data_IF_431052141635
#
_entry.id   IF_431052141635
#
_cell.length_a   1.000
_cell.length_b   1.000
_cell.length_c   1.000
_cell.angle_alpha   90.00
_cell.angle_beta   90.00
_cell.angle_gamma   90.00
#
_symmetry.space_group_name_H-M   'P 1'
#
loop_
_entity.id
_entity.type
_entity.pdbx_description
1 polymer ?
#
# COMPACT_ATOMS: atom_id res chain seq x y z
N UNK A 1 37.08 -37.63 -11.15
CA UNK A 1 36.21 -37.10 -10.31
C UNK A 1 36.82 -35.72 -8.75
N UNK A 2 36.15 -34.50 -9.47
CA UNK A 2 36.26 -33.71 -8.22
C UNK A 2 35.80 -34.31 -6.56
N UNK A 3 36.41 -34.09 -5.91
CA UNK A 3 36.15 -34.82 -4.92
C UNK A 3 35.26 -33.77 -3.85
N UNK A 4 36.07 -32.93 -4.06
CA UNK A 4 35.70 -31.54 -2.79
C UNK A 4 34.88 -29.87 -3.33
N UNK A 5 34.47 -29.34 -2.90
CA UNK A 5 33.84 -28.28 -3.38
C UNK A 5 35.58 -27.06 -3.03
N UNK A 6 35.29 -26.51 -4.42
CA UNK A 6 36.71 -25.76 -4.40
C UNK A 6 37.78 -26.40 -5.30
N UNK A 7 37.65 -27.31 -5.73
CA UNK A 7 38.93 -28.06 -5.76
C UNK A 7 38.75 -27.53 -7.96
N UNK A 8 40.05 -27.51 -8.20
CA UNK A 8 39.81 -27.12 -9.87
C UNK A 8 41.30 -28.15 -10.50
N UNK A 9 40.55 -28.45 -11.76
CA UNK A 9 41.51 -29.23 -12.90
C UNK A 9 41.96 -28.34 -13.97
N UNK A 10 43.32 -28.67 -14.56
CA UNK A 10 43.44 -27.87 -15.21
C UNK A 10 42.84 -28.08 -16.47
N UNK A 11 42.83 -27.22 -17.56
CA UNK A 11 41.72 -28.11 -18.71
C UNK A 11 42.93 -28.56 -19.44
N UNK A 12 43.76 -28.82 -19.57
CA UNK A 12 44.71 -29.98 -20.40
C UNK A 12 44.41 -31.26 -19.45
N UNK A 13 44.74 -31.01 -18.40
CA UNK A 13 44.27 -32.62 -17.61
C UNK A 13 42.87 -33.30 -18.25
N UNK A 14 42.01 -32.58 -18.41
CA UNK A 14 40.42 -32.83 -19.54
C UNK A 14 41.08 -33.10 -20.68
N UNK A 15 41.53 -32.42 -21.52
CA UNK A 15 42.52 -32.37 -22.85
C UNK A 15 43.13 -34.39 -22.96
N UNK A 16 44.06 -34.52 -22.31
CA UNK A 16 44.40 -35.96 -22.06
C UNK A 16 43.73 -37.26 -21.74
N UNK A 17 42.81 -36.61 -21.15
CA UNK A 17 41.49 -37.95 -20.70
C UNK A 17 40.44 -37.93 -21.83
N UNK A 18 39.95 -36.66 -22.21
CA UNK A 18 38.69 -36.84 -23.45
C UNK A 18 39.13 -37.20 -24.43
N UNK A 19 40.24 -36.75 -24.89
CA UNK A 19 41.14 -36.51 -26.36
C UNK A 19 41.80 -37.88 -26.29
N UNK A 20 42.09 -39.02 -25.13
CA UNK A 20 42.68 -40.50 -25.57
C UNK A 20 44.38 -39.80 -25.58
N UNK A 21 44.88 -39.05 -25.31
CA UNK A 21 45.95 -38.54 -25.71
C UNK A 21 46.97 -39.37 -24.71
N UNK A 22 48.01 -40.47 -25.50
CA UNK A 22 48.83 -41.16 -24.67
C UNK A 22 47.69 -42.59 -24.65
N UNK A 23 46.76 -42.99 -25.04
CA UNK A 23 46.12 -44.30 -24.92
C UNK A 23 46.89 -45.14 -25.92
N UNK A 24 46.37 -46.70 -25.95
CA UNK A 24 46.77 -47.48 -27.00
C UNK A 24 46.10 -47.15 -28.25
N UNK A 25 45.23 -46.52 -28.82
CA UNK A 25 44.50 -46.07 -29.86
C UNK A 25 44.14 -44.64 -29.77
N UNK A 26 44.13 -43.81 -31.13
CA UNK A 26 43.72 -42.50 -31.13
C UNK A 26 41.92 -42.46 -31.55
N UNK A 27 41.65 -42.92 -30.78
CA UNK A 27 39.66 -42.27 -30.44
C UNK A 27 39.64 -41.82 -29.48
N UNK A 28 39.17 -40.55 -29.34
CA UNK A 28 38.72 -39.54 -28.88
C UNK A 28 37.96 -37.96 -29.18
N UNK A 29 37.78 -37.41 -28.18
CA UNK A 29 37.23 -36.16 -28.99
C UNK A 29 37.74 -35.18 -29.35
N UNK A 30 37.38 -34.14 -29.91
CA UNK A 30 38.57 -33.20 -30.53
C UNK A 30 38.39 -32.24 -29.86
N UNK A 31 39.49 -31.59 -29.70
CA UNK A 31 39.44 -30.21 -28.44
C UNK A 31 38.54 -29.53 -28.28
N UNK A 32 37.99 -28.96 -29.51
CA UNK A 32 36.70 -28.14 -29.95
C UNK A 32 35.58 -28.50 -29.30
N UNK A 33 35.47 -29.89 -29.29
CA UNK A 33 34.54 -30.49 -28.69
C UNK A 33 34.24 -30.70 -27.19
N UNK A 34 35.52 -30.68 -26.70
CA UNK A 34 35.92 -30.71 -25.46
C UNK A 34 35.37 -29.29 -24.78
N UNK A 35 36.24 -28.67 -25.31
CA UNK A 35 35.77 -26.68 -25.10
C UNK A 35 34.18 -26.04 -25.24
N UNK A 36 33.20 -27.03 -26.33
CA UNK A 36 32.12 -26.72 -26.20
C UNK A 36 31.40 -27.56 -25.58
N UNK A 37 32.05 -28.57 -24.54
CA UNK A 37 31.39 -29.39 -23.73
C UNK A 37 31.37 -28.51 -22.41
N UNK A 38 32.49 -27.50 -22.44
CA UNK A 38 32.69 -27.12 -21.13
C UNK A 38 31.93 -25.86 -20.77
N UNK A 39 32.14 -25.51 -21.87
CA UNK A 39 30.93 -24.11 -22.22
C UNK A 39 29.65 -24.47 -21.67
N UNK A 40 28.97 -25.68 -22.49
CA UNK A 40 27.66 -25.93 -21.88
C UNK A 40 27.75 -25.94 -20.18
N UNK A 41 28.76 -26.54 -19.91
CA UNK A 41 28.45 -27.16 -18.27
C UNK A 41 28.81 -25.49 -17.40
N UNK A 42 29.28 -24.41 -18.55
CA UNK A 42 29.33 -23.25 -17.80
C UNK A 42 27.62 -22.59 -17.77
N UNK A 43 27.42 -22.51 -18.93
CA UNK A 43 25.93 -22.02 -19.12
C UNK A 43 24.65 -22.53 -18.50
N UNK A 44 25.40 -24.42 -17.86
CA UNK A 44 24.36 -24.76 -17.61
C UNK A 44 24.92 -24.40 -15.65
N UNK A 45 25.68 -23.59 -15.30
CA UNK A 45 26.18 -23.10 -14.23
C UNK A 45 26.47 -24.18 -13.04
N UNK A 46 27.11 -25.50 -13.50
CA UNK A 46 27.76 -26.73 -13.33
C UNK A 46 29.10 -25.98 -12.72
N UNK A 47 29.87 -25.47 -13.70
CA UNK A 47 31.27 -25.59 -13.63
C UNK A 47 31.65 -23.94 -14.18
N UNK A 48 32.41 -23.33 -13.52
CA UNK A 48 33.14 -22.26 -14.10
C UNK A 48 34.48 -22.52 -14.48
N UNK A 49 35.18 -21.59 -15.15
CA UNK A 49 36.22 -22.01 -15.85
C UNK A 49 37.62 -20.22 -16.05
N UNK A 50 38.10 -20.57 -15.21
CA UNK A 50 39.60 -19.35 -15.70
C UNK A 50 39.92 -19.32 -17.08
N UNK A 51 40.11 -18.05 -17.36
CA UNK A 51 40.72 -17.22 -18.88
C UNK A 51 41.88 -16.96 -18.56
N UNK A 52 42.65 -17.18 -19.17
CA UNK A 52 43.90 -16.55 -19.14
C UNK A 52 43.49 -15.15 -19.72
N UNK A 53 44.65 -14.32 -19.27
CA UNK A 53 44.79 -12.84 -19.60
C UNK A 53 45.28 -12.39 -20.88
N UNK A 54 45.35 -13.47 -21.80
CA UNK A 54 45.33 -13.44 -23.59
C UNK A 54 44.22 -13.50 -23.88
N UNK A 55 43.17 -13.90 -23.23
CA UNK A 55 41.63 -13.77 -23.86
C UNK A 55 40.82 -12.34 -23.79
N UNK A 56 41.72 -11.46 -23.28
CA UNK A 56 41.16 -9.97 -23.12
C UNK A 56 39.85 -9.81 -22.81
N UNK A 57 39.18 -10.72 -22.19
CA UNK A 57 37.86 -10.74 -21.40
C UNK A 57 38.02 -10.23 -20.15
N UNK A 58 36.93 -8.66 -19.73
CA UNK A 58 36.82 -7.96 -19.20
C UNK A 58 36.65 -8.97 -17.14
N UNK A 59 36.46 -10.37 -17.94
CA UNK A 59 36.34 -10.94 -16.47
C UNK A 59 37.31 -12.12 -16.59
N UNK A 60 38.73 -12.49 -15.79
CA UNK A 60 39.41 -13.47 -15.73
C UNK A 60 38.75 -15.06 -15.68
N UNK A 61 37.50 -14.98 -15.44
CA UNK A 61 36.51 -15.81 -14.98
C UNK A 61 35.43 -15.99 -15.70
N UNK A 62 34.76 -17.38 -16.54
CA UNK A 62 33.69 -17.40 -16.99
C UNK A 62 32.48 -18.28 -15.98
N UNK A 63 31.86 -17.63 -16.01
CA UNK A 63 30.92 -18.17 -15.07
C UNK A 63 29.44 -18.21 -15.76
N UNK A 64 28.28 -18.83 -15.26
CA UNK A 64 26.72 -18.47 -16.19
C UNK A 64 26.25 -16.83 -16.17
N UNK A 65 27.05 -16.24 -15.49
CA UNK A 65 26.68 -14.42 -15.35
C UNK A 65 27.09 -13.62 -16.66
N UNK A 66 28.34 -14.53 -16.97
CA UNK A 66 28.89 -13.77 -18.13
C UNK A 66 28.95 -14.50 -19.18
N UNK A 67 28.77 -15.84 -19.50
CA UNK A 67 28.91 -16.43 -20.52
C UNK A 67 28.14 -16.19 -21.91
N UNK A 68 27.15 -15.05 -21.48
CA UNK A 68 26.04 -14.82 -22.37
C UNK A 68 26.71 -13.30 -23.24
N UNK A 69 27.53 -12.67 -23.02
CA UNK A 69 28.07 -11.37 -23.01
C UNK A 69 29.67 -11.49 -23.54
N UNK A 70 30.09 -13.13 -23.88
CA UNK A 70 31.26 -13.27 -24.24
C UNK A 70 30.89 -13.72 -26.12
N UNK A 71 31.84 -13.24 -27.02
CA UNK A 71 32.38 -13.76 -28.17
C UNK A 71 33.53 -14.36 -28.42
N UNK A 72 32.89 -15.75 -28.71
CA UNK A 72 33.75 -16.95 -28.43
C UNK A 72 34.27 -17.07 -29.84
N UNK A 73 35.81 -16.35 -29.54
CA UNK A 73 37.14 -16.79 -30.93
C UNK A 73 37.93 -17.91 -30.18
N UNK A 74 38.99 -18.47 -31.23
CA UNK A 74 39.57 -19.20 -30.98
C UNK A 74 40.46 -19.06 -29.90
N UNK A 75 40.79 -17.62 -29.76
CA UNK A 75 41.60 -17.14 -28.79
C UNK A 75 41.66 -17.02 -27.47
N UNK A 76 39.93 -16.69 -27.27
CA UNK A 76 39.33 -17.34 -25.94
C UNK A 76 38.91 -19.22 -25.51
N UNK A 77 38.78 -19.55 -26.78
CA UNK A 77 38.72 -20.81 -25.91
C UNK A 77 39.71 -21.41 -25.86
N UNK A 78 41.18 -21.37 -26.43
CA UNK A 78 42.43 -21.82 -26.22
C UNK A 78 43.35 -21.16 -24.99
N UNK A 79 42.42 -20.20 -24.75
CA UNK A 79 42.80 -19.46 -23.26
C UNK A 79 41.97 -19.79 -21.97
N UNK A 80 41.65 -21.31 -22.03
CA UNK A 80 40.65 -21.41 -20.67
C UNK A 80 41.45 -22.47 -19.84
N UNK A 81 41.99 -22.04 -19.02
CA UNK A 81 42.50 -22.23 -17.91
C UNK A 81 42.76 -23.56 -17.29
N UNK A 82 41.42 -23.18 -16.22
CA UNK A 82 41.35 -24.23 -14.96
C UNK A 82 39.42 -24.38 -14.25
N UNK A 83 38.64 -25.29 -14.67
CA UNK A 83 37.74 -25.75 -14.10
C UNK A 83 37.80 -26.25 -12.82
N UNK A 84 36.54 -25.38 -12.55
CA UNK A 84 36.27 -25.16 -10.92
C UNK A 84 34.94 -25.76 -10.71
N UNK A 85 34.77 -26.50 -10.06
CA UNK A 85 33.38 -27.43 -9.56
C UNK A 85 32.30 -26.05 -9.19
N UNK A 86 31.32 -25.71 -9.69
CA UNK A 86 30.54 -24.50 -9.09
C UNK A 86 29.87 -25.05 -7.32
N UNK A 87 30.81 -24.58 -6.43
CA UNK A 87 29.88 -25.46 -5.16
C UNK A 87 28.71 -25.20 -5.28
N UNK A 88 27.84 -26.34 -4.86
CA UNK A 88 26.04 -25.94 -4.67
C UNK A 88 25.83 -25.06 -4.10
N UNK A 89 24.55 -23.90 -4.30
CA UNK A 89 24.45 -22.88 -3.76
C UNK A 89 24.45 -23.06 -2.32
N UNK A 90 25.19 -22.61 -1.17
CA UNK A 90 24.86 -23.29 -0.32
C UNK A 90 23.59 -22.78 0.36
N UNK A 91 23.39 -23.59 1.14
CA UNK A 91 21.95 -23.67 2.12
C UNK A 91 20.53 -23.20 1.39
N UNK A 92 20.77 -23.25 0.09
CA UNK A 92 19.84 -22.84 -0.87
C UNK A 92 18.55 -24.21 0.25
N UNK A 93 18.63 -24.96 0.33
CA UNK A 93 17.48 -25.87 1.14
C UNK A 93 16.67 -25.02 2.31
N UNK A 94 17.53 -24.27 2.88
CA UNK A 94 17.16 -23.45 4.02
C UNK A 94 16.68 -22.54 3.73
N UNK A 95 17.46 -21.61 2.34
CA UNK A 95 15.96 -20.72 2.02
C UNK A 95 15.15 -20.71 1.68
N UNK A 96 15.36 -22.21 0.94
CA UNK A 96 13.70 -22.45 -0.41
C UNK A 96 12.56 -22.06 0.17
N UNK A 97 12.33 -22.66 1.55
CA UNK A 97 10.83 -22.38 2.01
C UNK A 97 10.67 -21.13 2.54
N UNK A 98 11.52 -20.23 2.58
CA UNK A 98 11.28 -19.04 2.77
C UNK A 98 11.03 -18.24 1.79
N UNK A 99 11.53 -18.46 0.60
CA UNK A 99 11.65 -18.13 -0.75
C UNK A 99 10.28 -18.37 -1.34
N UNK A 100 9.45 -19.42 -1.13
CA UNK A 100 8.06 -19.77 -1.70
C UNK A 100 7.23 -18.99 -0.75
N UNK A 101 7.20 -18.27 0.84
CA UNK A 101 6.51 -17.41 1.16
C UNK A 101 7.07 -15.84 0.31
N UNK A 102 7.98 -15.12 0.10
CA UNK A 102 8.32 -14.53 -1.07
C UNK A 102 8.01 -14.33 -2.14
N UNK A 103 7.66 -15.25 -2.68
CA UNK A 103 7.56 -15.37 -4.12
C UNK A 103 5.95 -15.67 -4.50
N UNK A 104 5.29 -15.77 -3.27
CA UNK A 104 3.90 -16.40 -3.61
C UNK A 104 3.85 -17.88 -4.32
N UNK A 105 4.74 -18.37 -4.57
CA UNK A 105 4.48 -19.52 -5.54
C UNK A 105 5.57 -21.46 -4.65
N UNK A 106 5.04 -22.17 -4.56
CA UNK A 106 5.63 -23.33 -4.44
C UNK A 106 6.86 -23.85 -5.47
N UNK A 107 8.08 -24.07 -4.53
CA UNK A 107 9.16 -24.63 -5.04
C UNK A 107 9.56 -25.66 -4.91
N UNK A 108 9.30 -26.26 -6.07
CA UNK A 108 9.58 -28.10 -5.60
C UNK A 108 11.44 -28.04 -5.16
N UNK A 109 11.17 -29.35 -3.82
CA UNK A 109 13.00 -29.61 -3.63
C UNK A 109 13.41 -29.79 -4.72
N UNK A 110 14.87 -29.45 -5.25
CA UNK A 110 15.34 -29.51 -6.29
C UNK A 110 16.83 -29.41 -6.40
N UNK A 111 17.64 -30.33 -6.84
CA UNK A 111 19.22 -29.98 -6.94
C UNK A 111 19.89 -29.40 -8.21
N UNK A 112 18.68 -28.97 -8.96
CA UNK A 112 18.93 -28.38 -10.76
C UNK A 112 18.93 -26.93 -10.72
N UNK A 113 20.80 -26.77 -10.95
CA UNK A 113 20.92 -25.34 -10.67
C UNK A 113 20.22 -24.53 -11.29
N UNK A 114 20.06 -24.54 -12.72
CA UNK A 114 19.71 -23.50 -13.62
C UNK A 114 18.16 -23.02 -13.02
N UNK A 115 16.84 -24.63 -12.54
CA UNK A 115 16.15 -23.89 -11.72
C UNK A 115 15.98 -23.36 -10.66
N UNK A 116 17.11 -23.82 -9.89
CA UNK A 116 17.47 -22.88 -8.73
C UNK A 116 17.76 -21.12 -9.24
N UNK A 117 18.57 -21.00 -9.96
CA UNK A 117 18.81 -19.81 -10.87
C UNK A 117 17.82 -19.05 -11.11
N UNK A 118 16.70 -19.78 -11.65
CA UNK A 118 15.61 -18.75 -11.71
C UNK A 118 15.01 -18.37 -11.09
N UNK A 119 14.88 -18.82 -10.07
CA UNK A 119 14.17 -19.00 -8.30
C UNK A 119 15.01 -17.40 -7.66
N UNK A 120 16.37 -17.63 -7.77
CA UNK A 120 17.22 -16.70 -7.46
C UNK A 120 17.16 -15.05 -8.19
N UNK A 121 16.70 -14.77 -9.37
CA UNK A 121 16.58 -14.29 -9.93
C UNK A 121 15.14 -13.41 -9.84
N UNK A 122 14.14 -14.40 -9.57
CA UNK A 122 12.56 -13.91 -9.33
C UNK A 122 13.23 -12.92 -7.86
N UNK A 123 13.59 -13.69 -6.61
CA UNK A 123 13.74 -13.14 -5.51
C UNK A 123 14.64 -11.73 -5.68
N UNK A 124 15.44 -11.89 -6.13
CA UNK A 124 16.27 -10.20 -6.37
C UNK A 124 15.55 -9.42 -7.04
N UNK A 125 14.55 -9.83 -8.06
CA UNK A 125 13.49 -8.77 -8.80
C UNK A 125 12.62 -8.27 -7.83
N UNK A 126 12.43 -9.48 -6.97
CA UNK A 126 11.18 -8.79 -5.88
C UNK A 126 11.86 -7.89 -4.95
N UNK A 127 13.03 -8.25 -4.05
CA UNK A 127 13.74 -7.01 -3.25
C UNK A 127 14.04 -5.57 -4.24
N UNK A 128 14.13 -5.87 -5.50
CA UNK A 128 14.75 -4.37 -6.08
C UNK A 128 13.20 -3.86 -5.70
N UNK A 129 12.17 -4.49 -6.68
CA UNK A 129 10.88 -3.61 -6.78
C UNK A 129 10.15 -3.44 -5.79
N UNK A 130 10.04 -4.20 -4.66
CA UNK A 130 9.42 -3.89 -3.51
C UNK A 130 10.68 -2.99 -1.92
N UNK A 131 11.30 -2.79 -2.48
CA UNK A 131 12.63 -1.43 -1.85
C UNK A 131 11.99 -0.57 -1.88
N UNK A 132 11.74 0.34 -2.94
CA UNK A 132 11.06 1.64 -2.61
C UNK A 132 9.20 1.69 -1.97
N UNK A 133 8.65 -0.16 -2.80
CA UNK A 133 7.29 0.16 -2.76
C UNK A 133 6.67 0.08 -1.39
N UNK A 134 8.09 -1.31 -0.53
CA UNK A 134 7.04 -1.42 0.67
C UNK A 134 7.54 -0.01 1.16
N UNK A 135 8.63 0.74 1.43
CA UNK A 135 8.78 2.91 2.09
C UNK A 135 7.79 3.06 1.52
N UNK A 136 7.41 3.34 0.22
CA UNK A 136 6.16 3.98 0.42
C UNK A 136 4.74 3.37 1.20
N UNK A 137 4.82 2.29 0.98
CA UNK A 137 3.33 2.06 1.68
C UNK A 137 3.36 2.04 2.74
N UNK A 138 4.73 2.01 3.86
CA UNK A 138 4.81 2.23 5.23
C UNK A 138 4.56 3.69 5.44
N UNK A 139 5.00 4.72 4.44
CA UNK A 139 4.84 5.98 4.62
C UNK A 139 3.56 6.90 4.37
N UNK A 140 2.61 5.69 3.64
CA UNK A 140 0.95 6.25 3.15
C UNK A 140 0.41 5.71 4.65
N UNK A 141 0.80 4.50 4.78
CA UNK A 141 0.13 3.94 6.10
C UNK A 141 0.52 4.86 7.35
N UNK A 142 1.64 5.36 7.60
CA UNK A 142 1.48 6.15 8.77
C UNK A 142 0.94 7.73 8.90
N UNK A 143 1.05 8.64 7.38
CA UNK A 143 0.09 9.47 7.33
C UNK A 143 -1.46 9.11 7.57
N UNK A 144 -1.70 8.00 7.16
CA UNK A 144 -3.44 7.65 7.12
C UNK A 144 -3.47 7.67 8.13
N UNK A 145 -2.74 6.81 9.33
CA UNK A 145 -3.16 6.50 10.44
C UNK A 145 -3.00 7.52 11.87
N UNK A 146 -2.01 8.86 10.93
CA UNK A 146 -2.16 9.99 11.89
C UNK A 146 -3.04 10.75 12.01
N UNK A 147 -3.79 10.96 10.49
CA UNK A 147 -5.11 11.57 10.44
C UNK A 147 -6.06 10.78 10.92
N UNK A 148 -6.11 9.79 11.00
CA UNK A 148 -7.20 9.37 11.60
C UNK A 148 -7.63 9.01 13.27
N UNK A 149 -6.06 9.20 13.65
CA UNK A 149 -5.98 9.54 15.27
C UNK A 149 -5.95 8.45 15.84
N UNK A 150 -5.22 7.33 14.81
CA UNK A 150 -5.77 5.89 15.55
C UNK A 150 -4.09 5.31 15.65
N UNK A 151 -4.00 4.08 16.56
CA UNK A 151 -2.94 3.46 16.16
C UNK A 151 -2.99 2.66 14.97
N UNK A 152 -1.58 2.28 14.39
CA UNK A 152 -1.93 1.30 13.17
C UNK A 152 -1.78 -0.06 14.23
N UNK A 153 -2.27 -1.12 13.69
CA UNK A 153 -2.34 -2.33 14.41
C UNK A 153 -1.07 -3.44 13.67
N UNK A 154 -0.21 -2.94 12.65
CA UNK A 154 0.35 -3.65 12.16
C UNK A 154 2.04 -2.68 11.64
N UNK A 155 2.36 -1.86 12.10
CA UNK A 155 3.05 -0.80 12.49
C UNK A 155 4.14 -1.81 12.01
N UNK A 156 4.73 -2.42 13.87
CA UNK A 156 6.15 -3.83 13.19
C UNK A 156 6.03 -4.09 12.52
N UNK A 157 4.76 -5.20 12.45
CA UNK A 157 4.89 -5.93 10.76
C UNK A 157 5.47 -5.05 9.30
N UNK A 158 4.95 -4.04 9.04
CA UNK A 158 5.57 -3.35 8.41
C UNK A 158 6.79 -3.01 8.38
N UNK A 159 7.00 -2.24 9.19
CA UNK A 159 8.60 -1.62 9.71
C UNK A 159 9.54 -3.14 9.70
N UNK A 160 9.70 -4.30 9.41
CA UNK A 160 10.08 -4.90 9.49
C UNK A 160 9.74 -5.56 8.13
N UNK A 161 8.84 -5.45 7.53
CA UNK A 161 8.95 -5.57 6.04
C UNK A 161 10.01 -4.87 5.44
N UNK A 162 9.59 -3.59 5.65
CA UNK A 162 10.61 -2.61 4.92
C UNK A 162 12.22 -2.61 5.13
N UNK A 163 12.47 -3.06 6.44
CA UNK A 163 13.98 -3.41 6.95
C UNK A 163 14.18 -4.65 5.99
N UNK A 164 13.84 -5.44 5.77
CA UNK A 164 13.67 -6.60 4.73
C UNK A 164 14.21 -6.49 3.40
N UNK A 165 13.22 -5.68 3.07
CA UNK A 165 13.06 -5.37 1.50
C UNK A 165 14.21 -4.27 1.02
N UNK A 166 14.53 -3.70 2.47
CA UNK A 166 15.84 -2.71 2.29
C UNK A 166 17.14 -3.36 1.79
N UNK A 167 17.33 -4.31 2.55
CA UNK A 167 18.71 -4.77 2.12
C UNK A 167 18.97 -5.40 0.89
N UNK A 168 20.39 -4.99 0.41
CA UNK A 168 20.78 -4.95 -0.64
C UNK A 168 21.45 -6.42 -1.10
N UNK A 169 20.50 -6.76 -1.97
CA UNK A 169 20.97 -8.73 -2.29
C UNK A 169 21.07 -8.80 -3.77
N UNK A 170 21.96 -7.57 -4.38
CA UNK A 170 23.23 -7.64 -5.97
C UNK A 170 24.32 -7.44 -5.28
N UNK A 171 24.98 -8.66 -6.23
CA UNK A 171 26.28 -8.99 -6.41
C UNK A 171 27.06 -9.51 -5.20
N UNK A 172 27.19 -10.60 -5.27
CA UNK A 172 27.64 -11.68 -4.47
C UNK A 172 26.37 -13.04 -4.37
N UNK A 173 26.86 -13.87 -3.28
CA UNK A 173 25.85 -15.00 -2.39
C UNK A 173 24.62 -14.43 -2.09
N UNK A 174 23.82 -14.10 -2.83
CA UNK A 174 21.87 -13.63 -2.67
C UNK A 174 21.60 -14.14 -1.82
N UNK A 175 22.23 -16.02 -1.29
CA UNK A 175 21.27 -17.09 -0.56
C UNK A 175 21.44 -16.40 0.84
N UNK A 176 22.79 -16.27 1.05
CA UNK A 176 23.25 -15.69 2.18
C UNK A 176 22.59 -14.14 2.28
N UNK A 177 22.73 -13.13 1.59
CA UNK A 177 22.12 -12.49 2.04
C UNK A 177 20.64 -12.15 2.36
N UNK A 178 20.14 -12.80 1.87
CA UNK A 178 18.73 -12.68 1.81
C UNK A 178 18.30 -13.71 3.22
N UNK A 179 19.20 -14.54 3.58
CA UNK A 179 19.19 -15.59 5.19
C UNK A 179 19.19 -14.53 6.01
N UNK A 180 20.23 -13.21 5.74
CA UNK A 180 21.00 -12.51 6.92
C UNK A 180 20.00 -11.30 7.04
N UNK A 181 19.13 -10.73 6.06
CA UNK A 181 18.40 -9.75 6.11
C UNK A 181 17.00 -10.77 6.98
N UNK A 182 16.63 -11.64 6.75
CA UNK A 182 15.88 -12.18 7.16
C UNK A 182 15.82 -12.65 8.82
N UNK A 183 17.13 -12.74 9.01
CA UNK A 183 17.59 -12.77 10.66
C UNK A 183 17.80 -11.18 11.26
N UNK A 184 17.94 -10.20 10.22
CA UNK A 184 17.91 -8.72 10.68
C UNK A 184 16.84 -8.35 10.78
N UNK A 185 15.84 -8.46 9.59
CA UNK A 185 14.10 -7.79 9.82
C UNK A 185 13.54 -8.62 10.87
N UNK A 186 13.68 -9.92 11.23
CA UNK A 186 12.68 -10.51 11.78
C UNK A 186 13.23 -11.84 12.72
N UNK A 187 14.77 -11.44 13.32
CA UNK A 187 14.82 -12.03 14.11
C UNK A 187 15.48 -14.03 14.19
N UNK A 188 15.02 -14.17 13.21
CA UNK A 188 15.47 -15.57 12.79
C UNK A 188 16.79 -15.93 12.70
N UNK A 189 16.80 -17.07 13.04
CA UNK A 189 17.72 -17.66 13.56
C UNK A 189 18.55 -18.65 12.23
N UNK A 190 17.40 -18.75 11.15
CA UNK A 190 18.20 -19.87 9.77
C UNK A 190 19.28 -19.65 9.44
N UNK A 191 19.47 -18.54 9.48
CA UNK A 191 21.00 -17.91 8.89
C UNK A 191 22.48 -18.81 10.00
N UNK A 192 21.78 -18.27 11.25
CA UNK A 192 22.67 -18.58 12.22
C UNK A 192 22.92 -20.36 12.48
N UNK A 193 21.79 -20.95 12.39
CA UNK A 193 21.56 -22.58 12.84
C UNK A 193 21.78 -23.47 11.51
N UNK A 194 21.92 -22.57 10.39
CA UNK A 194 21.90 -23.04 8.84
C UNK A 194 20.48 -23.90 8.62
N UNK A 195 19.66 -24.02 9.30
CA UNK A 195 18.25 -25.02 9.19
C UNK A 195 16.84 -23.70 9.25
N UNK A 196 16.07 -24.33 8.35
CA UNK A 196 14.54 -23.58 8.27
C UNK A 196 13.90 -24.18 9.11
N UNK A 197 13.34 -23.24 10.10
CA UNK A 197 12.36 -24.10 10.35
C UNK A 197 10.92 -23.69 10.68
N UNK A 198 9.72 -24.85 10.99
CA UNK A 198 8.55 -24.39 10.10
C UNK A 198 8.07 -22.99 10.84
N UNK A 199 7.76 -23.13 11.78
CA UNK A 199 7.45 -21.12 12.77
C UNK A 199 8.26 -20.34 12.33
N UNK A 200 9.16 -20.20 12.04
CA UNK A 200 9.71 -18.91 11.04
C UNK A 200 8.89 -18.66 9.40
N UNK A 201 8.62 -19.87 9.53
CA UNK A 201 8.30 -20.23 8.25
C UNK A 201 6.74 -19.61 7.61
N UNK A 202 5.97 -20.35 8.92
CA UNK A 202 4.60 -19.85 8.95
C UNK A 202 4.66 -18.42 9.78
N UNK A 203 5.54 -17.58 10.43
CA UNK A 203 5.78 -16.03 10.96
C UNK A 203 5.71 -15.41 9.89
N UNK A 204 6.94 -15.80 8.73
CA UNK A 204 7.10 -14.68 7.54
C UNK A 204 5.75 -14.95 6.69
N UNK A 205 5.05 -15.84 6.52
CA UNK A 205 4.00 -16.00 5.56
C UNK A 205 2.62 -14.99 6.38
N UNK A 206 2.71 -14.91 7.85
CA UNK A 206 1.60 -13.80 8.38
C UNK A 206 2.37 -12.34 8.04
N UNK A 207 3.19 -12.45 8.18
CA UNK A 207 3.64 -11.12 8.26
C UNK A 207 3.97 -10.23 6.75
N UNK A 208 3.72 -11.32 5.45
CA UNK A 208 3.91 -10.97 4.29
C UNK A 208 2.23 -10.56 3.90
N UNK A 209 1.46 -11.55 4.84
CA UNK A 209 0.19 -11.15 4.83
C UNK A 209 -0.63 -9.66 4.97
N UNK A 210 -0.03 -9.60 6.61
CA UNK A 210 -0.22 -8.69 6.61
C UNK A 210 0.09 -7.38 5.92
N UNK A 211 1.46 -6.99 5.71
CA UNK A 211 1.63 -6.39 5.01
C UNK A 211 1.06 -6.09 3.08
N UNK A 212 0.20 -7.45 2.48
CA UNK A 212 -0.54 -7.39 1.74
C UNK A 212 -1.72 -6.91 1.76
N UNK A 213 -2.33 -7.06 2.77
CA UNK A 213 -3.93 -6.55 3.73
C UNK A 213 -4.04 -4.88 3.83
N UNK A 214 -2.55 -4.50 4.61
CA UNK A 214 -2.47 -3.18 5.02
C UNK A 214 -2.49 -2.87 3.42
N UNK A 215 -1.38 -2.83 2.44
CA UNK A 215 -1.32 -2.21 1.45
C UNK A 215 -2.32 -2.45 0.48
N UNK A 216 -3.40 -3.58 -0.03
CA UNK A 216 -4.74 -3.67 -0.17
C UNK A 216 -5.99 -1.92 0.15
N UNK A 217 -5.75 -2.41 1.47
CA UNK A 217 -6.42 -1.25 2.51
C UNK A 217 -6.34 -0.07 1.98
N UNK A 218 -4.91 0.59 1.82
CA UNK A 218 -4.69 1.61 1.38
C UNK A 218 -4.97 2.28 -0.10
N UNK A 219 -5.19 1.52 -0.57
CA UNK A 219 -6.00 1.55 -2.10
C UNK A 219 -7.58 2.57 -1.66
N UNK A 220 -8.22 2.19 -0.34
CA UNK A 220 -9.37 3.14 0.12
C UNK A 220 -8.85 4.60 0.88
N UNK A 221 -7.63 4.77 0.81
CA UNK A 221 -7.08 5.64 1.52
C UNK A 221 -7.96 7.50 1.41
N UNK A 222 -8.09 7.77 0.46
CA UNK A 222 -9.40 8.62 0.42
C UNK A 222 -10.72 8.70 0.95
N UNK A 223 -11.37 7.83 0.53
CA UNK A 223 -12.68 7.04 1.30
C UNK A 223 -12.24 7.48 3.40
N UNK A 224 -11.48 6.42 3.21
CA UNK A 224 -10.98 6.72 5.07
C UNK A 224 -10.96 8.15 5.21
N UNK A 225 -10.19 8.82 4.72
CA UNK A 225 -9.85 10.14 5.00
C UNK A 225 -11.32 10.98 4.75
N UNK A 226 -12.17 10.91 3.96
CA UNK A 226 -13.34 11.28 3.79
C UNK A 226 -14.13 10.66 4.79
N UNK A 227 -14.30 9.47 5.17
CA UNK A 227 -15.38 8.95 6.53
C UNK A 227 -14.74 9.89 7.17
N UNK A 228 -13.45 9.97 8.12
CA UNK A 228 -13.18 10.60 9.44
C UNK A 228 -13.14 12.11 9.02
N UNK A 229 -13.94 13.02 8.25
CA UNK A 229 -13.81 14.44 8.00
C UNK A 229 -15.32 14.41 8.06
N UNK A 230 -15.98 13.34 8.03
CA UNK A 230 -17.51 13.44 8.36
C UNK A 230 -17.93 12.34 10.03
N UNK A 231 -17.11 12.28 10.08
CA UNK A 231 -17.11 11.86 11.76
C UNK A 231 -16.67 13.15 12.58
N UNK A 232 -15.92 13.96 12.06
CA UNK A 232 -15.89 14.89 13.42
C UNK A 232 -16.88 16.09 13.45
N UNK A 233 -17.90 16.26 12.17
CA UNK A 233 -18.80 16.64 12.10
C UNK A 233 -20.18 15.99 13.36
N UNK A 234 -20.55 17.71 14.32
CA UNK A 234 -21.58 17.21 15.28
C UNK A 234 -22.81 17.66 14.43
N UNK A 235 -23.79 17.04 14.60
CA UNK A 235 -25.00 16.95 14.41
C UNK A 235 -25.95 17.45 15.77
N UNK A 236 -26.48 18.53 15.68
CA UNK A 236 -27.69 18.64 16.86
C UNK A 236 -28.46 17.92 16.99
N UNK A 237 -29.43 18.08 18.34
CA UNK A 237 -30.32 17.34 18.79
C UNK A 237 -31.22 16.79 18.00
N UNK A 238 -31.77 17.60 17.18
CA UNK A 238 -32.79 17.38 15.97
C UNK A 238 -33.61 15.68 15.72
N UNK A 239 -34.67 15.48 15.97
CA UNK A 239 -35.20 14.63 15.99
C UNK A 239 -35.20 13.50 14.72
N UNK A 240 -34.98 14.30 13.21
CA UNK A 240 -35.22 14.19 11.96
C UNK A 240 -33.63 14.09 11.68
N UNK A 241 -32.35 13.93 12.39
CA UNK A 241 -31.34 13.59 12.27
C UNK A 241 -30.76 12.70 13.39
N UNK A 242 -31.68 12.02 13.88
CA UNK A 242 -31.10 10.99 14.52
C UNK A 242 -31.00 9.79 14.06
N UNK A 243 -31.16 9.45 12.50
CA UNK A 243 -30.67 8.35 11.98
C UNK A 243 -29.01 9.14 10.86
N UNK A 244 -29.00 10.04 11.02
CA UNK A 244 -27.60 10.55 10.66
C UNK A 244 -26.88 10.29 11.92
N UNK A 245 -27.17 10.96 12.81
CA UNK A 245 -26.37 10.81 14.18
C UNK A 245 -25.94 9.32 14.27
N UNK A 246 -26.70 8.59 13.88
CA UNK A 246 -26.77 7.09 14.47
C UNK A 246 -25.67 6.07 13.70
N UNK A 247 -25.79 6.78 12.11
CA UNK A 247 -24.82 6.67 11.20
C UNK A 247 -23.16 7.16 11.30
N UNK A 248 -23.07 8.47 11.76
CA UNK A 248 -21.99 8.58 11.79
C UNK A 248 -21.08 8.23 13.40
N UNK A 249 -22.09 7.62 14.20
CA UNK A 249 -21.74 6.85 15.48
C UNK A 249 -21.08 5.15 14.92
N UNK A 250 -22.18 4.51 13.75
CA UNK A 250 -21.58 3.85 13.30
C UNK A 250 -20.67 3.70 12.48
N UNK A 251 -20.00 4.88 11.97
CA UNK A 251 -18.69 5.25 11.18
C UNK A 251 -17.45 5.23 12.51
N UNK A 252 -17.79 6.09 13.59
CA UNK A 252 -16.80 6.32 13.97
C UNK A 252 -16.21 5.03 14.45
N UNK A 253 -17.36 4.22 15.30
CA UNK A 253 -17.21 2.43 15.64
C UNK A 253 -16.37 1.74 14.78
N UNK A 254 -16.69 1.97 13.63
CA UNK A 254 -16.18 1.15 12.57
C UNK A 254 -14.60 1.65 12.71
N UNK A 255 -14.09 2.91 12.30
CA UNK A 255 -13.08 3.55 12.48
C UNK A 255 -11.84 3.61 13.67
N UNK A 256 -12.30 3.21 14.75
CA UNK A 256 -11.36 3.05 15.99
C UNK A 256 -11.47 0.94 16.00
N UNK A 257 -12.00 0.30 15.00
CA UNK A 257 -11.91 -1.20 14.74
C UNK A 257 -10.77 -1.53 13.45
N UNK A 258 -10.82 -1.27 12.77
CA UNK A 258 -9.67 -0.97 11.89
C UNK A 258 -8.70 -2.15 11.31
N UNK A 259 -8.26 -2.58 12.12
CA UNK A 259 -7.94 -3.85 11.91
C UNK A 259 -9.22 -5.63 11.69
N UNK A 260 -10.28 -5.53 12.33
CA UNK A 260 -11.16 -6.02 11.41
C UNK A 260 -11.08 -5.76 9.87
N UNK A 261 -11.59 -4.70 9.66
CA UNK A 261 -11.44 -4.48 8.02
C UNK A 261 -10.66 -4.67 7.16
N UNK A 262 -9.25 -4.61 7.93
CA UNK A 262 -7.81 -4.85 7.25
C UNK A 262 -7.64 -6.40 6.80
N UNK A 263 -8.05 -7.06 7.63
CA UNK A 263 -7.71 -8.88 8.03
C UNK A 263 -9.23 -9.16 7.09
N UNK A 264 -10.09 -8.77 6.62
CA UNK A 264 -11.11 -9.48 6.09
C UNK A 264 -11.45 -9.49 4.73
N UNK A 265 -10.79 -8.47 3.99
CA UNK A 265 -10.57 -8.08 2.42
C UNK A 265 -12.06 -7.90 1.73
N UNK A 266 -12.80 -7.17 3.18
CA UNK A 266 -14.35 -6.51 2.97
C UNK A 266 -14.47 -4.86 1.97
N UNK A 267 -15.47 -5.13 1.47
CA UNK A 267 -16.10 -3.95 0.82
C UNK A 267 -16.72 -3.24 1.57
N UNK A 268 -15.70 -2.66 2.85
CA UNK A 268 -16.81 -1.83 3.47
C UNK A 268 -16.99 -0.26 3.59
N UNK A 269 -16.15 0.24 2.71
CA UNK A 269 -16.22 1.57 2.33
C UNK A 269 -17.24 1.53 1.25
N UNK A 270 -17.33 0.99 0.28
CA UNK A 270 -18.62 0.85 -0.90
C UNK A 270 -19.77 0.98 -0.67
N UNK A 271 -19.98 0.05 0.52
CA UNK A 271 -21.42 -0.10 1.05
C UNK A 271 -21.81 0.84 2.02
N UNK A 272 -20.50 1.56 2.65
CA UNK A 272 -21.33 2.54 3.64
C UNK A 272 -21.80 3.87 3.07
N UNK A 273 -20.34 3.98 2.14
CA UNK A 273 -21.07 5.19 1.43
C UNK A 273 -21.91 5.42 0.72
N UNK A 274 -22.48 4.22 -0.24
CA UNK A 274 -23.63 3.88 -0.85
C UNK A 274 -25.15 4.08 -0.11
N UNK A 275 -24.74 3.33 1.52
CA UNK A 275 -25.83 3.70 2.38
C UNK A 275 -26.20 5.27 2.99
N UNK A 276 -24.88 5.95 2.71
CA UNK A 276 -25.05 7.19 2.96
C UNK A 276 -25.74 8.56 1.46
N UNK A 277 -25.02 8.23 0.75
CA UNK A 277 -25.89 8.81 -0.79
C UNK A 277 -27.29 8.16 -0.77
N UNK A 278 -28.27 7.15 -0.26
CA UNK A 278 -28.99 6.64 -0.60
C UNK A 278 -30.04 8.43 0.79
N UNK A 279 -29.67 8.44 1.75
CA UNK A 279 -30.34 9.58 1.98
C UNK A 279 -30.25 10.68 1.37
N UNK A 280 -29.67 10.92 0.48
CA UNK A 280 -29.84 11.90 -0.50
C UNK A 280 -30.98 12.02 -1.04
N UNK A 281 -31.49 10.96 -1.72
CA UNK A 281 -31.72 10.37 -2.55
C UNK A 281 -33.50 9.77 -1.69
N UNK A 282 -33.53 10.23 -0.92
CA UNK A 282 -34.81 10.01 0.16
C UNK A 282 -35.50 11.48 -0.26
N UNK A 283 -37.02 11.32 -0.29
CA UNK A 283 -37.91 12.15 -0.93
C UNK A 283 -38.00 13.07 0.03
N UNK A 284 -37.87 13.23 1.33
CA UNK A 284 -38.57 13.64 2.65
C UNK A 284 -36.83 14.82 2.68
N UNK A 285 -35.51 14.22 2.20
CA UNK A 285 -34.35 15.18 2.36
C UNK A 285 -34.07 16.01 0.79
N UNK A 286 -35.00 15.36 -0.36
CA UNK A 286 -35.18 15.99 -1.21
C UNK A 286 -35.80 17.09 -1.64
N UNK A 287 -37.36 16.94 -0.74
CA UNK A 287 -38.15 17.85 -0.39
C UNK A 287 -37.57 19.54 0.86
N UNK A 288 -36.93 19.28 1.50
CA UNK A 288 -35.90 19.62 2.53
C UNK A 288 -35.10 20.58 1.66
N UNK A 289 -34.37 19.96 0.75
CA UNK A 289 -33.17 20.25 -0.60
C UNK A 289 -33.80 21.77 -1.45
N UNK A 290 -35.32 21.06 -1.67
CA UNK A 290 -35.44 21.90 -3.09
C UNK A 290 -35.79 23.56 -2.06
N UNK A 291 -35.72 23.99 -0.90
CA UNK A 291 -35.84 24.94 -0.51
C UNK A 291 -34.64 25.90 -0.64
N UNK A 292 -33.86 25.19 -0.66
CA UNK A 292 -32.30 25.90 -1.06
C UNK A 292 -32.16 25.52 -2.92
N UNK A 293 -32.74 25.37 -3.87
CA UNK A 293 -32.69 24.87 -4.87
C UNK A 293 -32.12 26.05 -6.11
N UNK A 294 -32.25 27.43 -5.59
CA UNK A 294 -31.27 28.49 -5.71
C UNK A 294 -29.61 28.46 -5.74
N UNK A 295 -29.13 27.78 -4.75
CA UNK A 295 -27.99 27.61 -4.75
C UNK A 295 -27.55 26.70 -5.57
N UNK A 296 -26.68 26.84 -6.22
CA UNK A 296 -26.02 25.92 -7.32
C UNK A 296 -25.71 24.91 -7.10
N UNK A 297 -24.87 24.39 -5.34
CA UNK A 297 -24.13 23.47 -4.91
C UNK A 297 -26.18 22.10 -4.33
N UNK A 298 -26.57 23.11 -4.52
CA UNK A 298 -28.13 22.00 -3.89
C UNK A 298 -28.57 22.09 -5.04
N UNK A 299 -28.81 22.85 -6.64
CA UNK A 299 -29.47 22.31 -7.38
C UNK A 299 -29.12 20.84 -8.01
N UNK A 300 -27.28 21.08 -8.24
CA UNK A 300 -26.70 20.24 -8.89
C UNK A 300 -26.78 18.79 -8.35
N UNK A 301 -27.36 18.70 -6.48
CA UNK A 301 -27.36 17.99 -5.57
C UNK A 301 -28.75 16.84 -5.67
N UNK A 302 -30.07 18.10 -6.00
CA UNK A 302 -31.38 17.56 -6.41
C UNK A 302 -31.18 16.96 -8.03
N UNK A 303 -30.42 17.03 -8.77
CA UNK A 303 -30.68 16.78 -10.34
C UNK A 303 -30.06 15.38 -10.93
N UNK A 304 -29.13 14.90 -9.65
CA UNK A 304 -28.77 13.32 -9.54
C UNK A 304 -29.75 12.17 -9.26
N UNK A 305 -30.52 11.51 -9.72
CA UNK A 305 -30.85 10.25 -9.56
C UNK A 305 -30.37 8.84 -8.42
N UNK A 306 -28.76 8.69 -9.20
CA UNK A 306 -28.57 7.69 -8.52
C UNK A 306 -26.96 7.62 -7.78
N UNK A 307 -27.15 7.13 -7.06
CA UNK A 307 -26.36 6.93 -5.48
C UNK A 307 -24.48 7.48 -5.98
N UNK A 308 -24.47 6.82 -7.16
CA UNK A 308 -23.30 6.81 -7.83
C UNK A 308 -22.80 8.29 -9.01
N UNK A 309 -23.90 8.96 -9.13
CA UNK A 309 -23.28 10.13 -9.77
C UNK A 309 -23.61 11.07 -8.75
N UNK A 310 -24.48 11.00 -8.05
CA UNK A 310 -24.43 12.05 -6.75
C UNK A 310 -23.24 11.70 -6.06
N UNK A 311 -22.63 10.52 -5.95
CA UNK A 311 -21.58 10.63 -5.25
C UNK A 311 -20.11 11.61 -5.94
N UNK A 312 -20.13 11.10 -7.52
CA UNK A 312 -19.19 11.78 -8.06
C UNK A 312 -19.41 13.30 -8.22
N UNK A 313 -20.41 13.73 -8.04
CA UNK A 313 -21.11 14.87 -7.89
C UNK A 313 -20.24 15.81 -6.43
N UNK A 314 -20.70 15.21 -5.53
CA UNK A 314 -20.62 15.48 -4.38
C UNK A 314 -18.53 15.83 -4.05
N UNK A 315 -18.05 14.78 -4.32
CA UNK A 315 -16.39 15.00 -4.33
C UNK A 315 -16.07 16.10 -5.24
N UNK A 316 -16.52 16.39 -6.49
CA UNK A 316 -16.02 17.45 -6.93
C UNK A 316 -16.70 18.70 -6.55
N UNK A 317 -18.22 18.79 -5.71
CA UNK A 317 -18.72 20.49 -5.03
C UNK A 317 -17.74 20.88 -3.97
N UNK A 318 -17.09 19.56 -2.84
CA UNK A 318 -16.40 19.41 -1.71
C UNK A 318 -15.31 20.10 -2.17
N UNK A 319 -14.56 19.57 -3.39
CA UNK A 319 -13.60 19.91 -3.85
C UNK A 319 -13.24 21.48 -4.45
N UNK A 320 -14.22 21.81 -5.16
CA UNK A 320 -14.05 22.87 -5.60
C UNK A 320 -14.65 24.08 -4.86
N UNK A 321 -15.51 24.07 -4.05
CA UNK A 321 -16.40 25.33 -3.00
C UNK A 321 -15.89 24.52 -1.57
N UNK A 322 -15.04 25.04 -0.92
CA UNK A 322 -14.97 25.03 0.49
C UNK A 322 -16.44 25.87 0.99
N UNK A 323 -17.11 25.22 1.64
CA UNK A 323 -18.20 25.77 2.59
C UNK A 323 -19.98 25.18 1.81
N UNK A 324 -19.47 24.38 0.52
CA UNK A 324 -20.13 23.38 0.40
C UNK A 324 -21.12 22.30 1.31
N UNK A 325 -20.10 22.02 2.25
CA UNK A 325 -20.83 21.42 3.37
C UNK A 325 -21.98 22.26 4.32
N UNK A 326 -21.44 23.23 4.34
CA UNK A 326 -22.02 24.68 5.30
C UNK A 326 -23.56 24.71 4.27
N UNK A 327 -23.46 24.77 3.31
CA UNK A 327 -24.81 25.54 1.84
C UNK A 327 -25.57 24.06 2.42
N UNK A 328 -25.20 23.10 2.49
CA UNK A 328 -26.15 21.74 2.41
C UNK A 328 -26.67 21.72 3.87
N UNK A 329 -26.15 21.82 4.93
CA UNK A 329 -26.18 21.75 6.28
C UNK A 329 -27.52 22.63 6.72
N UNK A 330 -26.85 23.79 5.81
CA UNK A 330 -28.02 24.85 6.14
C UNK A 330 -29.74 24.67 5.55
N UNK A 331 -29.65 23.98 4.38
CA UNK A 331 -30.64 24.21 3.94
C UNK A 331 -31.37 22.06 4.12
N UNK A 332 -30.72 21.34 5.07
CA UNK A 332 -31.61 20.26 5.14
C UNK A 332 -32.29 20.88 6.55
N UNK A 333 -32.02 21.98 7.59
CA UNK A 333 -32.61 22.52 8.50
C UNK A 333 -33.98 23.19 8.03
N UNK A 334 -35.23 23.00 8.86
CA UNK A 334 -36.67 23.28 8.92
C UNK A 334 -36.78 24.75 9.02
N UNK A 335 -37.23 25.54 8.00
CA UNK A 335 -37.49 27.24 8.03
C UNK A 335 -38.53 27.34 8.60
N UNK A 336 -38.15 28.25 9.65
CA UNK A 336 -39.43 28.64 10.64
C UNK A 336 -39.51 29.94 11.00
N UNK A 337 -40.30 30.65 9.68
CA UNK A 337 -40.98 32.43 10.08
C UNK A 337 -41.50 32.02 11.15
N UNK A 338 -41.41 33.29 11.98
CA UNK A 338 -41.97 34.04 12.93
C UNK A 338 -42.16 35.30 12.32
N UNK A 339 -43.16 35.83 12.76
CA UNK A 339 -43.86 36.81 12.02
C UNK A 339 -44.23 37.67 13.22
N UNK A 340 -43.31 39.52 13.40
CA UNK A 340 -43.50 39.79 14.40
C UNK A 340 -43.84 41.41 13.80
N UNK A 341 -44.83 41.62 14.70
CA UNK A 341 -45.63 43.33 14.62
C UNK A 341 -44.64 44.02 14.90
N UNK A 342 -44.03 45.15 15.02
CA UNK A 342 -43.24 46.32 14.89
C UNK A 342 -44.22 47.11 15.82
N UNK A 343 -45.22 47.16 16.24
CA UNK A 343 -45.72 47.47 17.11
C UNK A 343 -46.23 46.97 18.77
N UNK A 344 -45.52 45.73 18.88
CA UNK A 344 -45.41 45.24 19.83
C UNK A 344 -44.06 45.57 20.47
N UNK A 345 -43.07 46.18 20.30
CA UNK A 345 -42.37 46.84 20.87
C UNK A 345 -42.39 48.18 21.57
N UNK A 346 -42.10 48.18 22.79
CA UNK A 346 -42.40 48.62 23.38
C UNK A 346 -41.40 49.51 24.05
N UNK A 347 -40.56 50.56 23.76
CA UNK A 347 -39.28 50.97 24.03
C UNK A 347 -39.39 51.62 25.46
N UNK A 348 -38.62 51.66 26.68
CA UNK A 348 -38.91 52.23 28.07
C UNK A 348 -39.13 53.63 27.94
N UNK A 349 -38.83 54.54 27.44
CA UNK A 349 -39.13 55.89 27.54
C UNK A 349 -40.20 55.57 26.01
N UNK A 350 -41.39 56.77 26.57
CA UNK A 350 -42.21 57.09 25.52
C UNK A 350 -41.80 58.32 24.41
N UNK A 351 -41.30 59.17 24.98
CA UNK A 351 -40.35 60.27 24.22
C UNK A 351 -38.74 60.05 24.23
N UNK A 352 -38.69 60.35 22.94
CA UNK A 352 -36.81 60.09 22.61
C UNK A 352 -36.14 61.19 22.56
N UNK A 353 -35.48 61.99 23.28
CA UNK A 353 -34.12 62.59 23.01
C UNK A 353 -33.26 62.06 22.06
N UNK A 354 -32.76 62.71 21.50
CA UNK A 354 -31.15 62.79 20.51
C UNK A 354 -30.63 61.96 20.91
N UNK A 355 -30.00 61.91 22.10
CA UNK A 355 -28.68 61.42 23.11
C UNK A 355 -29.46 59.68 23.37
N UNK A 356 -30.76 59.79 23.17
CA UNK A 356 -31.33 58.40 23.75
C UNK A 356 -32.07 57.25 22.62
N UNK A 357 -31.75 57.78 21.40
CA UNK A 357 -32.00 56.95 20.28
C UNK A 357 -31.06 55.60 20.16
N UNK A 358 -29.29 55.55 20.42
CA UNK A 358 -28.42 54.66 21.02
C UNK A 358 -29.48 53.79 21.43
N UNK A 359 -29.26 53.92 22.92
CA UNK A 359 -30.04 53.27 23.73
C UNK A 359 -31.90 52.39 23.33
N UNK A 360 -32.80 52.45 22.01
CA UNK A 360 -33.77 52.36 21.72
C UNK A 360 -33.30 51.41 21.12
N UNK A 361 -32.15 51.73 20.05
CA UNK A 361 -31.75 50.61 18.99
C UNK A 361 -31.43 49.55 19.97
N UNK A 362 -30.55 49.52 20.97
CA UNK A 362 -30.59 48.67 21.49
C UNK A 362 -31.69 48.04 22.31
N UNK A 363 -32.25 48.66 22.80
CA UNK A 363 -33.64 48.04 22.82
C UNK A 363 -34.13 46.87 21.86
N UNK A 364 -34.33 47.68 20.43
CA UNK A 364 -35.19 46.83 19.38
C UNK A 364 -34.29 45.87 18.85
N UNK A 365 -32.68 46.15 18.83
CA UNK A 365 -32.20 44.76 18.68
C UNK A 365 -32.39 43.54 19.86
N UNK A 366 -32.14 43.84 21.22
CA UNK A 366 -32.48 42.89 22.12
C UNK A 366 -34.11 42.48 22.02
N UNK A 367 -34.52 43.13 21.62
CA UNK A 367 -36.21 42.60 21.46
C UNK A 367 -36.16 41.84 20.19
N UNK A 368 -35.91 41.96 19.42
CA UNK A 368 -35.82 40.98 18.00
C UNK A 368 -35.14 39.73 18.43
N UNK A 369 -33.80 39.76 19.13
CA UNK A 369 -33.33 38.72 20.16
C UNK A 369 -34.34 37.59 20.33
N UNK A 370 -34.82 38.36 21.44
CA UNK A 370 -35.78 37.67 22.60
C UNK A 370 -36.89 37.19 21.41
N UNK A 371 -36.98 37.66 20.02
CA UNK A 371 -37.83 36.78 19.58
C UNK A 371 -37.83 35.57 18.78
N UNK A 372 -36.02 35.14 18.26
CA UNK A 372 -35.67 33.92 18.79
C UNK A 372 -35.58 33.17 19.84
N UNK A 373 -35.66 33.67 21.19
CA UNK A 373 -35.61 32.27 22.35
C UNK A 373 -36.75 31.71 22.22
N UNK A 374 -37.62 31.58 21.85
CA UNK A 374 -38.83 30.74 21.82
C UNK A 374 -38.46 29.11 21.37
N UNK A 375 -37.67 29.44 20.33
CA UNK A 375 -37.23 28.59 19.57
C UNK A 375 -35.95 27.92 19.92
N UNK A 376 -34.89 28.46 21.23
CA UNK A 376 -34.03 27.89 21.63
C UNK A 376 -33.67 26.35 22.20
N UNK A 377 -34.64 25.58 21.77
CA UNK A 377 -34.38 24.42 22.07
C UNK A 377 -34.50 23.40 20.78
N UNK A 378 -34.97 23.62 19.41
CA UNK A 378 -34.64 23.20 18.43
C UNK A 378 -34.12 23.09 17.40
N UNK A 379 -33.19 22.25 17.23
CA UNK A 379 -31.85 21.97 16.85
C UNK A 379 -32.57 22.14 14.72
N UNK A 380 -33.58 21.23 14.49
CA UNK A 380 -33.98 21.57 13.49
C UNK A 380 -34.57 22.66 12.64
N UNK A 381 -35.01 23.48 13.70
CA UNK A 381 -35.25 24.93 12.86
C UNK A 381 -34.45 25.70 12.81
N UNK A 382 -34.37 26.24 11.66
CA UNK A 382 -33.66 27.62 10.93
C UNK A 382 -35.00 28.94 11.63
N UNK A 383 -35.23 29.19 12.49
CA UNK A 383 -35.85 30.68 12.73
C UNK A 383 -35.52 31.79 11.59
N UNK A 384 -36.69 32.16 11.15
CA UNK A 384 -36.61 33.06 10.68
C UNK A 384 -37.42 34.57 10.89
N UNK A 385 -36.96 36.34 11.46
CA UNK A 385 -37.84 36.82 11.35
C UNK A 385 -38.85 37.35 10.35
N UNK A 386 -39.98 37.63 9.83
CA UNK A 386 -40.38 38.29 9.48
C UNK A 386 -41.08 39.42 10.00
N UNK A 387 -40.45 40.65 9.79
CA UNK A 387 -41.03 41.92 10.19
C UNK A 387 -42.43 42.42 9.40
N UNK A 388 -43.36 42.78 10.35
CA UNK A 388 -44.91 43.29 9.59
C UNK A 388 -45.34 44.81 10.17
#
# INVERSE_FOLDING_TARGET
>A
KLGDDGQTIKVDTLYKNFMGIGGPKDYGLTRRMVQIYLLCLVRDGRVRITVGAKARLASPMLDYSNIADVEFSTKVLDALGEVQKVAKPENWEVLRPYAEKLLGIEIPSTQDDALITEYRAKLRQLFAQEKEASSRTASRAQGLFDILKTDNPYEPELAQVVKLFSANVEGGDDIHLILYALKEAMNYQAFDTNKATPAEVDDLANRLKNYRDVRAFLEYEPEMRTAHAYCAVTLGDARELAQARKAIEGVRAKLLNLKEYIDSDVQLLDDASRRKMEVFLNPTVRERLEQGKTEPSIAGLLAYKTTEALRAYLIKAVQETPGTVDIINRYLKRIVVKRVRIADFRPKVGTIQKDQVGEVAEEFGRFLEKQFTDHEGDDDALPMLQLE
#
